data_IF_920602683192
#
_entry.id   IF_920602683192
#
_cell.length_a   1.000
_cell.length_b   1.000
_cell.length_c   1.000
_cell.angle_alpha   90.00
_cell.angle_beta   90.00
_cell.angle_gamma   90.00
#
_symmetry.space_group_name_H-M   'P 1'
#
loop_
_entity.id
_entity.type
_entity.pdbx_description
1 polymer ?
#
# COMPACT_ATOMS: atom_id res chain seq x y z
N UNK A 1 -13.00 6.00 2.10
CA UNK A 1 -13.12 5.39 2.81
C UNK A 1 -12.95 6.04 4.34
N UNK A 2 -13.38 5.11 5.42
CA UNK A 2 -13.62 5.80 6.81
C UNK A 2 -12.45 5.45 7.67
N UNK A 3 -10.83 6.16 7.71
CA UNK A 3 -10.26 5.92 8.43
C UNK A 3 -10.14 5.71 9.83
N UNK A 4 -10.89 6.30 10.46
CA UNK A 4 -11.36 6.66 11.60
C UNK A 4 -11.38 5.36 12.24
N UNK A 5 -12.04 4.28 11.95
CA UNK A 5 -12.13 2.76 12.32
C UNK A 5 -10.88 1.81 12.10
N UNK A 6 -9.78 2.05 11.69
CA UNK A 6 -8.67 1.35 11.78
C UNK A 6 -7.42 1.46 12.78
N UNK A 7 -7.07 -0.13 13.08
CA UNK A 7 -6.47 -0.24 14.11
C UNK A 7 -5.20 1.14 14.81
N UNK A 8 -5.40 1.57 15.77
CA UNK A 8 -3.90 2.10 16.06
C UNK A 8 -2.70 1.29 16.81
N UNK A 9 -2.98 -0.71 16.63
CA UNK A 9 -1.72 -0.64 16.88
C UNK A 9 -0.94 -1.79 15.28
N UNK A 10 0.17 -2.25 15.19
CA UNK A 10 1.30 -2.44 14.19
C UNK A 10 0.76 -3.90 13.83
N UNK A 11 0.63 -3.60 12.27
CA UNK A 11 0.54 -5.34 11.90
C UNK A 11 1.11 -4.79 10.52
N UNK A 12 0.12 -6.11 9.39
CA UNK A 12 0.81 -5.85 7.93
C UNK A 12 -0.95 -5.22 7.49
N UNK A 13 -0.40 -4.98 6.08
CA UNK A 13 -1.58 -4.62 5.39
C UNK A 13 -1.16 -4.94 3.86
N UNK A 14 -2.37 -4.97 2.68
CA UNK A 14 -1.69 -4.86 1.14
C UNK A 14 -2.85 -3.74 0.84
N UNK A 15 -2.77 -2.77 -0.14
CA UNK A 15 -3.29 -2.10 -0.99
C UNK A 15 -3.51 -2.75 -2.08
N UNK A 16 -4.55 -2.49 -2.56
CA UNK A 16 -4.95 -2.80 -4.35
C UNK A 16 -5.37 -1.55 -4.64
N UNK A 17 -4.05 -1.67 -5.84
CA UNK A 17 -4.38 -0.12 -6.70
C UNK A 17 -4.53 -0.82 -8.32
N UNK A 18 -5.30 0.00 -9.29
CA UNK A 18 -6.36 0.12 -10.31
C UNK A 18 -4.50 1.06 -11.04
N UNK A 19 -4.26 1.03 -12.05
CA UNK A 19 -4.03 2.06 -13.15
C UNK A 19 -4.49 2.09 -14.09
N UNK A 20 -5.55 2.58 -14.93
CA UNK A 20 -6.22 2.94 -15.84
C UNK A 20 -5.45 3.00 -17.63
N UNK A 21 -4.04 3.51 -17.35
CA UNK A 21 -3.45 3.66 -18.44
C UNK A 21 -1.84 3.69 -17.90
N UNK A 22 -0.95 2.89 -19.20
CA UNK A 22 0.59 2.60 -18.77
C UNK A 22 0.76 4.22 -18.45
N UNK A 23 1.84 4.40 -17.44
CA UNK A 23 2.74 5.50 -16.82
C UNK A 23 4.21 4.82 -16.93
N UNK A 24 4.88 6.23 -17.21
CA UNK A 24 6.44 5.73 -16.78
C UNK A 24 5.80 6.81 -15.64
N UNK A 25 7.26 6.51 -14.65
CA UNK A 25 7.27 7.30 -13.18
C UNK A 25 8.79 6.96 -12.99
N UNK A 26 9.01 8.51 -12.54
CA UNK A 26 10.73 8.76 -11.99
C UNK A 26 10.15 8.49 -10.37
N UNK A 27 10.62 6.99 -10.07
CA UNK A 27 10.40 6.97 -8.36
C UNK A 27 12.06 6.99 -7.34
N UNK A 28 12.28 7.97 -6.85
CA UNK A 28 13.42 8.15 -6.32
C UNK A 28 14.60 7.26 -7.24
N UNK A 29 15.43 6.48 -6.54
CA UNK A 29 16.22 6.17 -6.21
C UNK A 29 16.26 4.64 -7.50
N UNK A 30 14.99 4.30 -7.89
CA UNK A 30 14.26 3.20 -8.83
C UNK A 30 14.74 4.08 -10.04
N UNK A 31 14.91 5.27 -9.96
CA UNK A 31 14.79 5.55 -11.76
C UNK A 31 13.61 6.00 -12.02
N UNK A 32 13.29 5.99 -13.57
CA UNK A 32 12.21 5.73 -14.19
C UNK A 32 11.55 4.04 -14.15
N UNK A 33 10.40 4.30 -14.21
CA UNK A 33 9.51 2.52 -13.70
C UNK A 33 8.67 2.86 -14.88
N UNK A 34 8.57 2.09 -15.66
CA UNK A 34 6.98 1.41 -16.26
C UNK A 34 6.56 1.37 -15.87
N UNK A 35 5.25 1.54 -16.14
CA UNK A 35 3.91 0.68 -14.90
C UNK A 35 2.59 0.81 -16.32
N UNK A 36 2.94 -1.16 -16.61
CA UNK A 36 1.16 -1.58 -17.52
C UNK A 36 -0.35 -0.84 -17.01
N UNK A 37 -1.05 -0.44 -17.76
CA UNK A 37 -2.46 -0.77 -17.24
C UNK A 37 -2.98 -2.04 -16.62
N UNK A 38 -3.49 -1.57 -15.59
CA UNK A 38 -3.94 -3.10 -14.43
C UNK A 38 -3.76 -2.97 -13.00
N UNK A 39 -4.09 -4.28 -12.30
CA UNK A 39 -4.14 -4.36 -11.11
C UNK A 39 -2.99 -4.53 -10.28
N UNK A 40 -2.43 -3.94 -9.41
CA UNK A 40 -1.70 -3.75 -8.47
C UNK A 40 -1.69 -4.04 -7.22
N UNK A 41 -0.72 -4.89 -6.02
CA UNK A 41 -1.04 -5.15 -5.13
C UNK A 41 0.31 -4.47 -4.25
N UNK A 42 0.20 -3.56 -2.88
CA UNK A 42 1.46 -3.15 -2.39
C UNK A 42 1.42 -4.16 -1.51
N UNK A 43 2.63 -4.45 -0.65
CA UNK A 43 2.30 -5.15 0.68
C UNK A 43 3.25 -4.33 1.57
N UNK A 44 2.81 -3.84 2.58
CA UNK A 44 3.30 -3.19 3.88
C UNK A 44 3.23 -3.85 5.22
N UNK A 45 4.28 -3.19 6.03
CA UNK A 45 4.42 -2.92 7.80
C UNK A 45 4.14 -2.03 8.41
N UNK A 46 3.51 -1.86 9.67
CA UNK A 46 2.66 -0.77 9.86
C UNK A 46 3.23 -0.51 11.42
N UNK A 47 4.19 -1.22 12.26
CA UNK A 47 4.72 -1.64 13.14
C UNK A 47 5.70 0.10 14.18
N UNK A 48 5.17 1.33 13.23
CA UNK A 48 5.62 2.44 13.47
C UNK A 48 4.56 3.29 14.16
N UNK A 49 5.07 4.53 15.56
CA UNK A 49 3.98 5.22 15.60
C UNK A 49 2.41 5.25 15.03
N UNK A 50 1.70 5.33 15.81
CA UNK A 50 0.22 5.27 14.98
C UNK A 50 -0.26 4.08 14.66
N UNK A 51 0.71 2.97 14.46
CA UNK A 51 0.19 1.84 13.76
C UNK A 51 -0.30 1.58 12.25
N UNK A 52 -1.24 0.54 11.93
CA UNK A 52 -2.44 0.33 11.01
C UNK A 52 -2.73 1.68 10.60
N UNK A 53 -3.11 2.58 11.78
CA UNK A 53 -4.32 3.59 10.85
C UNK A 53 -3.66 4.95 10.96
N UNK A 54 -2.43 5.24 11.20
CA UNK A 54 -1.09 6.29 10.99
C UNK A 54 -0.61 5.37 9.16
N UNK A 55 -0.47 4.54 9.14
CA UNK A 55 0.34 4.35 7.70
C UNK A 55 -0.74 4.42 6.80
N UNK A 56 -1.99 3.22 7.10
CA UNK A 56 -2.78 3.08 6.05
C UNK A 56 -3.56 4.63 5.55
N UNK A 57 -3.93 5.58 6.43
CA UNK A 57 -4.44 6.77 7.07
C UNK A 57 -3.75 7.56 5.59
N UNK A 58 -2.03 7.53 5.74
CA UNK A 58 -1.38 8.57 4.80
C UNK A 58 -1.34 7.85 4.00
N UNK A 59 -1.79 6.52 3.15
CA UNK A 59 -1.84 5.71 1.76
C UNK A 59 -3.42 6.27 1.07
N UNK A 60 -4.23 6.34 1.73
CA UNK A 60 -5.16 6.39 1.52
C UNK A 60 -6.18 7.42 1.28
N UNK A 61 -5.84 8.99 2.17
CA UNK A 61 -5.76 10.10 2.16
C UNK A 61 -5.04 10.69 1.27
N UNK A 62 -3.57 9.95 1.17
CA UNK A 62 -2.43 10.62 0.03
C UNK A 62 -1.84 11.53 0.38
N UNK A 63 -0.74 11.54 1.39
CA UNK A 63 -0.24 12.59 2.04
C UNK A 63 0.87 14.00 1.53
N UNK A 64 0.57 13.85 -0.06
CA UNK A 64 1.53 14.81 -0.97
C UNK A 64 3.08 14.43 -0.48
N UNK A 65 3.57 14.21 0.12
CA UNK A 65 5.09 13.91 0.50
C UNK A 65 5.03 12.44 -0.61
N UNK A 66 6.08 12.55 -1.07
CA UNK A 66 6.46 11.09 -2.37
C UNK A 66 7.57 10.79 -1.17
N UNK A 67 7.63 9.87 -0.16
CA UNK A 67 8.49 9.55 0.59
C UNK A 67 8.70 7.70 0.00
N UNK A 68 7.55 7.01 -0.04
CA UNK A 68 7.90 5.42 -0.35
C UNK A 68 7.49 5.24 -1.93
N UNK A 69 8.06 4.23 -2.15
CA UNK A 69 7.47 4.05 -3.95
C UNK A 69 5.76 3.80 -4.03
N UNK A 70 5.44 3.18 -3.16
CA UNK A 70 4.26 3.10 -3.54
C UNK A 70 3.24 5.07 -3.83
N UNK A 71 3.74 6.21 -2.58
CA UNK A 71 3.38 7.39 -2.81
C UNK A 71 3.61 7.61 -4.29
N UNK A 72 4.69 7.88 -5.08
CA UNK A 72 4.82 7.91 -6.06
C UNK A 72 3.63 7.26 -7.67
N UNK A 73 3.34 5.82 -6.91
CA UNK A 73 2.24 5.09 -7.39
C UNK A 73 0.84 5.31 -7.61
N UNK A 74 0.79 5.94 -5.91
CA UNK A 74 -0.54 6.23 -5.67
C UNK A 74 -0.93 7.55 -6.52
N UNK A 75 -0.30 8.05 -6.95
CA UNK A 75 -0.82 9.43 -7.53
C UNK A 75 -1.44 8.73 -9.02
N UNK A 76 -0.65 8.16 -9.51
CA UNK A 76 -1.37 7.47 -10.95
C UNK A 76 -2.96 6.86 -11.00
N UNK A 77 -2.57 5.90 -9.66
CA UNK A 77 -3.29 4.50 -9.32
C UNK A 77 -4.50 4.81 -8.54
N UNK A 78 -5.71 4.49 -8.86
CA UNK A 78 -6.44 4.52 -7.50
C UNK A 78 -6.63 3.34 -6.65
N UNK A 79 -7.06 3.97 -5.45
CA UNK A 79 -6.61 2.80 -4.26
C UNK A 79 -8.42 1.69 -4.72
N UNK A 80 -8.62 0.54 -5.00
CA UNK A 80 -9.58 -0.29 -4.77
C UNK A 80 -10.25 -1.00 -3.46
N UNK A 81 -8.85 -1.67 -2.74
CA UNK A 81 -9.20 -2.01 -1.98
C UNK A 81 -8.08 -2.09 -0.79
N UNK A 82 -8.01 -2.68 0.54
CA UNK A 82 -7.02 -2.57 1.22
C UNK A 82 -7.85 -3.37 2.39
N UNK A 83 -6.54 -4.74 2.78
CA UNK A 83 -6.56 -5.60 3.35
C UNK A 83 -5.59 -5.88 4.72
N UNK A 84 -6.04 -5.82 6.03
CA UNK A 84 -5.11 -5.31 7.13
C UNK A 84 -5.41 -7.05 7.98
N UNK A 85 -3.92 -7.39 8.38
CA UNK A 85 -3.68 -7.78 9.83
C UNK A 85 -3.14 -7.31 10.88
N UNK A 86 -3.79 -6.85 11.85
CA UNK A 86 -3.41 -6.70 13.33
C UNK A 86 -2.87 -7.40 14.21
N UNK A 87 -1.46 -6.84 15.05
CA UNK A 87 -0.53 -7.48 15.99
C UNK A 87 0.48 -8.21 14.61
N UNK A 88 1.15 -9.22 15.75
CA UNK A 88 1.69 -9.63 14.87
C UNK A 88 1.47 -11.33 14.41
N UNK A 89 0.61 -11.64 13.49
CA UNK A 89 0.03 -12.89 12.90
C UNK A 89 1.11 -13.22 11.67
N UNK A 90 1.89 -14.31 12.53
CA UNK A 90 2.88 -15.07 12.18
C UNK A 90 2.08 -15.95 10.93
N UNK A 91 1.13 -15.59 10.58
CA UNK A 91 0.30 -16.51 9.14
C UNK A 91 1.23 -16.89 8.44
N UNK A 92 2.14 -17.97 8.74
CA UNK A 92 3.13 -18.68 7.75
C UNK A 92 2.58 -18.88 6.00
N UNK A 93 2.74 -18.53 4.97
CA UNK A 93 1.72 -18.65 3.63
C UNK A 93 2.24 -19.94 3.54
N UNK A 94 2.03 -21.13 3.85
CA UNK A 94 2.20 -22.41 3.22
C UNK A 94 1.57 -22.37 1.74
N UNK A 95 2.72 -22.49 1.05
CA UNK A 95 2.30 -23.05 -0.53
C UNK A 95 0.96 -23.80 -0.84
N UNK A 96 0.41 -23.16 -1.51
CA UNK A 96 -0.79 -24.43 -1.95
C UNK A 96 -0.20 -25.28 -2.87
N UNK A 97 -0.09 -26.09 -2.32
CA UNK A 97 0.56 -27.83 -3.30
C UNK A 97 -0.50 -27.34 -4.11
N UNK A 98 -0.15 -27.35 -5.64
CA UNK A 98 -0.47 -28.26 -6.96
C UNK A 98 -1.03 -29.41 -6.79
#
# INVERSE_FOLDING_TARGET
>A
MNTGQLPGTGGSYVLVLEIKRARVLTIGRLGEVRLSAGVYAYAGSAFGSGGLRARLGRHLQGSGAMHWHIDYVRAVAKVQACFYGAGYLSREIRKLAT
#
